data_IF_314998962628
#
_entry.id   IF_314998962628
#
_cell.length_a   1.000
_cell.length_b   1.000
_cell.length_c   1.000
_cell.angle_alpha   90.00
_cell.angle_beta   90.00
_cell.angle_gamma   90.00
#
_symmetry.space_group_name_H-M   'P 1'
#
loop_
_entity.id
_entity.type
_entity.pdbx_description
1 polymer ?
#
# COMPACT_ATOMS: atom_id res chain seq x y z
N UNK A 1 4.46 -0.55 14.70
CA UNK A 1 4.68 -0.89 13.54
C UNK A 1 4.17 -0.76 12.02
N UNK A 2 4.73 -0.59 10.80
CA UNK A 2 4.20 -0.61 9.40
C UNK A 2 4.08 -2.52 9.18
N UNK A 3 3.06 -2.33 8.56
CA UNK A 3 2.05 -3.74 8.40
C UNK A 3 2.05 -3.70 6.53
N UNK A 4 1.51 -5.17 6.03
CA UNK A 4 1.28 -4.97 4.94
C UNK A 4 -0.16 -4.84 4.76
N UNK A 5 -0.95 -4.47 4.24
CA UNK A 5 -2.46 -3.93 3.98
C UNK A 5 -3.07 -4.33 2.65
N UNK A 6 -3.99 -4.54 2.42
CA UNK A 6 -4.78 -4.32 1.28
C UNK A 6 -5.20 -3.03 1.18
N UNK A 7 -5.19 -2.03 0.27
CA UNK A 7 -5.59 -0.83 0.09
C UNK A 7 -6.67 -0.65 0.25
N UNK A 8 -7.11 0.22 1.02
CA UNK A 8 -8.67 0.87 1.62
C UNK A 8 -9.45 1.38 0.43
N UNK A 9 -9.14 2.39 -0.49
CA UNK A 9 -9.82 3.34 -1.66
C UNK A 9 -10.29 1.58 -2.43
N UNK A 10 -9.15 0.37 -2.35
CA UNK A 10 -9.70 -0.42 -3.65
C UNK A 10 -10.11 -1.50 -3.18
N UNK A 11 -10.88 -1.61 -1.70
CA UNK A 11 -11.80 -2.78 -1.11
C UNK A 11 -12.97 -3.17 -1.73
N UNK A 12 -13.74 -2.12 -2.93
CA UNK A 12 -14.87 -2.66 -3.44
C UNK A 12 -14.69 -3.75 -4.56
N UNK A 13 -15.20 -4.72 -4.28
CA UNK A 13 -15.07 -5.91 -5.68
C UNK A 13 -15.16 -5.46 -7.25
N UNK A 14 -15.65 -4.17 -6.99
CA UNK A 14 -15.79 -3.89 -8.68
C UNK A 14 -14.68 -2.93 -8.93
N UNK A 15 -13.33 -2.85 -7.90
CA UNK A 15 -12.41 -2.11 -8.00
C UNK A 15 -11.29 -2.77 -9.20
N UNK A 16 -10.53 -2.56 -10.03
CA UNK A 16 -10.02 -3.82 -10.76
C UNK A 16 -8.49 -3.39 -9.72
N UNK A 17 -8.41 -3.06 -8.48
CA UNK A 17 -7.61 -3.46 -7.99
C UNK A 17 -7.55 -3.69 -6.09
N UNK A 18 -8.81 -4.57 -6.31
CA UNK A 18 -9.19 -4.77 -4.86
C UNK A 18 -8.38 -5.85 -4.22
N UNK A 19 -7.09 -6.38 -5.11
CA UNK A 19 -6.32 -7.93 -4.67
C UNK A 19 -5.14 -7.00 -4.46
N UNK A 20 -4.90 -5.78 -4.94
CA UNK A 20 -4.08 -5.53 -4.61
C UNK A 20 -3.15 -4.63 -3.06
N UNK A 21 -1.89 -4.93 -3.13
CA UNK A 21 -1.27 -4.91 -1.69
C UNK A 21 -1.26 -3.16 -1.22
N UNK A 22 -0.86 -2.68 -0.35
CA UNK A 22 -0.80 -1.86 0.15
C UNK A 22 -0.01 -1.73 1.67
N UNK A 23 -0.02 -0.85 2.35
CA UNK A 23 0.95 -0.73 4.13
C UNK A 23 -0.29 -0.08 4.88
N UNK A 24 0.08 -0.44 6.09
CA UNK A 24 -0.43 0.01 7.55
C UNK A 24 0.60 0.28 8.41
N UNK A 25 -0.09 1.97 9.00
CA UNK A 25 0.65 1.90 10.26
C UNK A 25 1.59 3.52 10.50
N UNK A 26 2.71 3.91 10.70
CA UNK A 26 2.49 5.13 10.85
C UNK A 26 3.65 6.01 9.73
N UNK A 27 3.86 5.24 8.84
CA UNK A 27 4.58 5.63 7.64
C UNK A 27 6.16 5.90 7.62
N UNK A 28 6.81 5.44 8.64
CA UNK A 28 8.26 5.33 8.67
C UNK A 28 9.05 4.38 8.19
N UNK A 29 7.93 3.22 8.46
CA UNK A 29 8.87 1.59 7.56
C UNK A 29 8.02 1.20 6.18
N UNK A 30 7.60 1.82 5.80
CA UNK A 30 6.81 1.60 4.45
C UNK A 30 7.92 0.63 3.59
N UNK A 31 9.07 1.25 3.09
CA UNK A 31 10.26 0.64 2.59
C UNK A 31 10.15 -0.80 3.03
N UNK A 32 10.46 -1.17 4.33
CA UNK A 32 10.78 -2.26 5.04
C UNK A 32 9.25 -3.42 4.60
N UNK A 33 8.53 -2.90 4.62
CA UNK A 33 7.31 -3.72 4.05
C UNK A 33 7.13 -3.67 2.66
N UNK A 34 7.17 -3.05 1.99
CA UNK A 34 6.75 -3.00 0.63
C UNK A 34 7.82 -3.27 -0.64
N UNK A 35 9.12 -3.00 -0.03
CA UNK A 35 9.97 -3.29 -0.80
C UNK A 35 10.19 -4.74 -1.57
N UNK A 36 9.88 -5.71 -0.39
CA UNK A 36 9.79 -7.31 -0.86
C UNK A 36 8.54 -7.72 -1.58
N UNK A 37 7.61 -7.06 -1.79
CA UNK A 37 6.30 -6.94 -3.21
C UNK A 37 6.65 -6.28 -4.03
N UNK A 38 6.35 -7.29 -5.09
CA UNK A 38 6.89 -7.01 -6.39
C UNK A 38 5.66 -5.86 -7.09
N UNK A 39 6.16 -4.66 -7.49
CA UNK A 39 5.42 -3.36 -8.22
C UNK A 39 4.10 -3.97 -8.55
N UNK A 40 4.11 -4.98 -9.46
CA UNK A 40 2.86 -5.54 -9.80
C UNK A 40 1.88 -5.82 -8.48
N UNK A 41 2.05 -5.82 -8.31
CA UNK A 41 1.26 -6.65 -6.64
C UNK A 41 1.09 -5.53 -5.76
N UNK A 42 1.78 -4.37 -6.51
CA UNK A 42 1.50 -2.68 -4.84
C UNK A 42 0.28 -2.26 -5.57
N UNK A 43 -0.40 -1.87 -4.78
CA UNK A 43 -1.49 -1.28 -5.65
C UNK A 43 -0.88 0.57 -5.97
N UNK A 44 -1.35 0.59 -7.10
CA UNK A 44 -1.19 2.46 -7.66
C UNK A 44 -2.45 3.41 -7.27
N UNK A 45 -3.53 3.01 -6.44
CA UNK A 45 -4.26 4.29 -6.22
C UNK A 45 -3.79 5.64 -6.01
N UNK A 46 -4.22 6.36 -6.13
CA UNK A 46 -3.81 8.04 -6.19
C UNK A 46 -4.45 8.84 -4.32
N UNK A 47 -3.42 9.74 -3.75
CA UNK A 47 -2.40 9.69 -3.55
C UNK A 47 -1.03 8.59 -2.82
N UNK A 48 -0.01 8.91 -3.84
CA UNK A 48 0.97 8.08 -3.35
C UNK A 48 1.55 8.70 -2.66
N UNK A 49 2.81 7.88 -1.84
CA UNK A 49 3.30 8.71 -0.82
C UNK A 49 4.97 8.03 -0.78
N UNK A 50 5.81 9.37 -0.87
CA UNK A 50 7.19 9.10 -0.88
C UNK A 50 7.88 8.73 0.40
N UNK A 51 8.46 7.76 0.08
CA UNK A 51 9.89 8.05 0.82
C UNK A 51 11.07 7.34 0.36
N UNK A 52 12.18 8.02 0.89
CA UNK A 52 13.75 7.43 0.09
C UNK A 52 13.47 7.44 -1.52
N UNK A 53 12.82 8.69 -1.66
CA UNK A 53 13.29 8.94 -3.41
C UNK A 53 12.33 7.88 -4.04
N UNK A 54 11.72 6.49 -3.28
CA UNK A 54 10.78 5.70 -3.94
C UNK A 54 9.36 6.26 -3.27
N UNK A 55 7.93 5.83 -5.06
CA UNK A 55 6.28 5.89 -4.48
C UNK A 55 5.76 4.34 -3.90
N UNK A 56 5.22 4.65 -2.90
CA UNK A 56 4.43 3.73 -2.33
C UNK A 56 2.79 4.22 -2.69
N UNK A 57 1.88 3.34 -2.19
CA UNK A 57 0.73 3.29 -2.47
C UNK A 57 0.58 4.02 -0.88
N UNK A 58 -1.16 4.73 -1.13
CA UNK A 58 -1.90 5.02 0.09
C UNK A 58 -1.95 4.67 1.20
N UNK A 59 -1.91 4.94 2.01
CA UNK A 59 -1.97 3.93 3.59
C UNK A 59 -3.49 3.72 3.25
N UNK A 60 -3.78 2.35 3.99
CA UNK A 60 -4.73 1.24 4.02
C UNK A 60 -5.46 2.47 5.12
N UNK A 61 -6.33 1.79 5.68
CA UNK A 61 -7.57 2.38 6.95
C UNK A 61 -7.25 1.47 7.94
N UNK A 62 -7.12 0.22 7.36
CA UNK A 62 -7.00 -0.86 8.90
C UNK A 62 -5.72 -1.90 8.07
N UNK A 63 -5.15 -2.55 9.17
CA UNK A 63 -4.23 -3.60 9.04
C UNK A 63 -5.29 -4.93 8.44
N UNK A 64 -4.34 -5.82 7.80
CA UNK A 64 -5.30 -7.09 7.51
C UNK A 64 -5.18 -8.08 8.72
#
# INVERSE_FOLDING_TARGET
MCMKAHCATCKNEAHPQADKVSWWGCGNHIPSVMDSIPEEDRCTCTPQVEREGKKYPPKAAKAD
#
